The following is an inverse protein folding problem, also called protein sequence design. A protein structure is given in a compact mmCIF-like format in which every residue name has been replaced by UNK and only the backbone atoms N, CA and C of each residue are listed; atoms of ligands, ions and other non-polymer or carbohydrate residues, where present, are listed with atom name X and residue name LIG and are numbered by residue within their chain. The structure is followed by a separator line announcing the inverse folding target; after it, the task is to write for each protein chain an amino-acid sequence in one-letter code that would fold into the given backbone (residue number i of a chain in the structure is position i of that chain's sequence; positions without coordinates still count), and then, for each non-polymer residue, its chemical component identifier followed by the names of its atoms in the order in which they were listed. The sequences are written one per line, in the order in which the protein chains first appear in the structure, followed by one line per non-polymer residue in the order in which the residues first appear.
data_IF_364071723500
#
_entry.id   IF_364071723500
#
_cell.length_a   1.000
_cell.length_b   1.000
_cell.length_c   1.000
_cell.angle_alpha   90.00
_cell.angle_beta   90.00
_cell.angle_gamma   90.00
#
_symmetry.space_group_name_H-M   'P 1'
#
loop_
_entity.id
_entity.type
_entity.pdbx_description
1 polymer ?
#
# COMPACT_ATOMS: atom_id res chain seq x y z
N UNK A 1 24.87 -0.05 -18.52
CA UNK A 1 24.55 1.09 -19.80
C UNK A 1 23.59 0.37 -21.35
N UNK A 2 22.78 0.12 -20.72
CA UNK A 2 21.90 -0.72 -22.07
C UNK A 2 21.07 0.70 -22.72
N UNK A 3 20.84 1.96 -22.22
CA UNK A 3 20.36 3.09 -23.04
C UNK A 3 21.45 3.33 -24.29
N UNK A 4 23.06 3.54 -23.91
CA UNK A 4 23.69 4.28 -25.27
C UNK A 4 24.13 3.25 -26.33
N UNK A 5 23.27 2.19 -26.04
CA UNK A 5 23.18 0.69 -27.75
C UNK A 5 22.27 1.42 -28.36
N UNK A 6 21.46 2.17 -28.45
CA UNK A 6 20.11 2.77 -29.13
C UNK A 6 19.86 4.25 -29.65
N UNK A 7 20.54 4.57 -28.89
CA UNK A 7 20.55 5.97 -29.13
C UNK A 7 21.17 6.76 -30.15
N UNK A 8 22.49 5.85 -30.87
CA UNK A 8 23.27 6.31 -32.35
C UNK A 8 22.34 6.00 -32.92
N UNK A 9 22.72 6.93 -34.18
CA UNK A 9 21.89 6.77 -35.33
C UNK A 9 22.33 5.12 -36.11
N UNK A 10 23.30 4.67 -35.91
CA UNK A 10 24.59 3.49 -36.14
C UNK A 10 23.74 2.05 -35.51
N UNK A 11 23.01 2.67 -34.72
CA UNK A 11 22.95 1.54 -34.13
C UNK A 11 22.35 0.43 -34.81
N UNK A 12 21.59 -0.56 -34.58
CA UNK A 12 21.31 -2.12 -35.19
C UNK A 12 19.56 -1.69 -35.16
N UNK A 13 19.47 -1.30 -34.27
CA UNK A 13 17.83 -0.85 -33.93
C UNK A 13 17.80 0.13 -33.37
N UNK A 14 17.78 1.55 -33.76
CA UNK A 14 17.96 3.08 -32.96
C UNK A 14 16.32 3.32 -32.42
N UNK A 15 16.23 4.00 -31.08
CA UNK A 15 15.03 4.45 -30.97
C UNK A 15 14.69 5.48 -32.34
N UNK A 16 13.64 5.08 -32.85
CA UNK A 16 12.88 6.21 -34.17
C UNK A 16 11.97 7.31 -33.43
N UNK A 17 11.26 7.10 -32.67
CA UNK A 17 10.48 7.53 -31.55
C UNK A 17 10.65 7.84 -30.40
N UNK A 18 10.67 8.69 -29.55
CA UNK A 18 11.05 9.26 -28.47
C UNK A 18 9.91 8.50 -27.63
N UNK A 19 8.97 7.96 -27.53
CA UNK A 19 7.67 6.45 -27.44
C UNK A 19 8.38 5.65 -27.17
N UNK A 20 9.16 5.00 -27.87
CA UNK A 20 9.97 3.50 -27.91
C UNK A 20 10.80 3.73 -26.50
N UNK A 21 11.65 5.10 -26.37
CA UNK A 21 12.45 5.12 -25.94
C UNK A 21 11.74 4.99 -24.17
N UNK A 22 10.79 5.98 -24.12
CA UNK A 22 10.05 5.85 -22.77
C UNK A 22 9.58 4.45 -22.57
N UNK A 23 8.85 3.68 -23.53
CA UNK A 23 8.56 2.24 -23.21
C UNK A 23 9.82 1.30 -23.07
N UNK A 24 10.59 1.08 -23.39
CA UNK A 24 12.01 0.36 -23.10
C UNK A 24 12.25 1.15 -21.58
N UNK A 25 12.36 2.27 -21.51
CA UNK A 25 12.83 2.58 -20.02
C UNK A 25 11.94 2.12 -19.22
N UNK A 26 10.51 2.27 -19.78
CA UNK A 26 9.64 1.82 -18.14
C UNK A 26 9.97 0.19 -18.66
N UNK A 27 9.87 -0.30 -19.06
CA UNK A 27 10.03 -2.04 -19.36
C UNK A 27 11.17 -2.28 -18.32
N UNK A 28 12.43 -1.13 -18.62
CA UNK A 28 13.82 -1.95 -17.90
C UNK A 28 13.74 -1.06 -16.29
N UNK A 29 13.31 -0.21 -16.32
CA UNK A 29 13.18 0.55 -14.37
C UNK A 29 11.61 0.01 -14.16
N UNK A 30 10.37 -0.29 -15.02
CA UNK A 30 9.56 -1.22 -13.79
C UNK A 30 10.56 -2.48 -13.77
N UNK A 31 10.68 -2.37 -12.66
CA UNK A 31 11.04 -3.34 -11.55
C UNK A 31 8.93 -3.37 -11.72
N UNK A 32 8.76 -4.37 -11.89
CA UNK A 32 7.54 -4.72 -11.78
C UNK A 32 7.57 -4.90 -9.71
N UNK A 33 6.38 -4.18 -9.58
CA UNK A 33 6.40 -3.18 -8.19
C UNK A 33 6.43 -5.02 -7.58
N UNK A 34 7.17 -5.32 -6.73
CA UNK A 34 7.66 -6.80 -6.88
C UNK A 34 6.18 -7.00 -5.97
N UNK A 35 5.20 -7.89 -6.61
CA UNK A 35 3.53 -7.77 -5.70
C UNK A 35 4.19 -8.26 -4.75
N UNK A 36 4.09 -6.66 -3.62
CA UNK A 36 4.35 -7.05 -2.42
C UNK A 36 2.84 -6.53 -1.64
N UNK A 37 2.89 -8.67 -1.43
CA UNK A 37 1.52 -8.93 -0.83
C UNK A 37 1.74 -8.71 0.50
N UNK A 38 1.23 -7.44 1.25
CA UNK A 38 1.35 -6.69 1.82
C UNK A 38 0.23 -8.06 3.14
N UNK A 39 0.81 -8.45 3.82
CA UNK A 39 0.22 -9.41 4.40
C UNK A 39 -0.97 -8.92 5.33
N UNK A 40 -1.93 -9.60 5.89
CA UNK A 40 -2.66 -9.18 7.20
C UNK A 40 -1.94 -8.51 8.05
N UNK A 41 -2.43 -7.51 8.49
CA UNK A 41 -1.78 -7.36 10.25
C UNK A 41 -1.77 -8.13 11.00
N UNK A 42 -0.81 -8.30 11.87
CA UNK A 42 -0.93 -9.12 12.80
C UNK A 42 -0.67 -8.75 14.67
N UNK A 43 -1.48 -9.34 15.40
CA UNK A 43 -1.76 -8.65 17.08
C UNK A 43 -0.66 -8.10 17.82
N UNK A 44 0.33 -8.44 16.84
CA UNK A 44 1.92 -7.87 17.16
C UNK A 44 2.40 -6.31 16.72
N UNK A 45 1.51 -6.58 15.69
CA UNK A 45 2.47 -5.33 14.36
C UNK A 45 2.28 -3.51 15.23
N UNK A 46 3.04 -2.65 15.07
CA UNK A 46 2.53 -1.63 14.95
C UNK A 46 1.56 -1.11 13.55
N UNK A 47 0.55 -0.89 14.17
CA UNK A 47 -0.50 -0.30 13.20
C UNK A 47 -0.24 0.90 12.68
N UNK A 48 0.94 1.76 12.79
CA UNK A 48 1.34 3.48 12.18
C UNK A 48 2.34 2.60 11.38
N UNK A 49 3.01 1.99 11.62
CA UNK A 49 4.39 1.31 10.68
C UNK A 49 3.19 0.31 9.71
N UNK A 50 2.36 -0.31 9.81
CA UNK A 50 1.99 -0.97 9.17
C UNK A 50 1.42 -0.12 8.43
N UNK A 51 0.28 0.97 8.28
CA UNK A 51 -0.55 1.95 7.58
C UNK A 51 0.36 2.45 6.73
N UNK A 52 2.19 2.65 7.33
CA UNK A 52 3.04 3.54 6.69
C UNK A 52 3.54 2.63 4.99
N UNK A 53 3.50 1.52 5.24
CA UNK A 53 3.96 0.62 4.55
C UNK A 53 2.89 -0.16 3.43
N UNK A 54 1.50 -0.16 3.91
CA UNK A 54 0.38 -0.03 2.60
C UNK A 54 0.13 0.82 1.99
N UNK A 55 0.66 2.23 2.68
CA UNK A 55 0.00 3.48 1.51
C UNK A 55 1.65 3.54 0.46
N UNK A 56 2.46 3.13 0.91
CA UNK A 56 3.97 3.07 0.07
C UNK A 56 3.38 2.44 -1.14
N UNK A 57 3.06 0.58 -0.44
CA UNK A 57 2.33 -0.82 -1.48
C UNK A 57 1.11 0.05 -2.63
N UNK A 58 0.14 0.91 -2.24
CA UNK A 58 -0.53 1.02 -3.06
C UNK A 58 -0.31 2.51 -3.59
N UNK A 59 0.67 3.07 -3.41
CA UNK A 59 1.14 4.16 -4.05
C UNK A 59 1.79 3.44 -5.66
N UNK A 60 2.46 2.91 -5.42
CA UNK A 60 3.71 1.98 -5.95
C UNK A 60 2.99 1.02 -7.16
N UNK A 61 1.53 0.76 -6.95
CA UNK A 61 0.96 -0.25 -7.60
C UNK A 61 -0.36 0.68 -7.98
N UNK A 62 -0.17 1.84 -8.03
CA UNK A 62 -1.17 3.09 -8.46
C UNK A 62 -2.26 2.57 -8.29
N UNK A 63 -2.75 2.12 -6.93
CA UNK A 63 -4.23 1.78 -6.49
C UNK A 63 -5.48 2.65 -6.42
N UNK A 64 -6.54 2.55 -6.78
CA UNK A 64 -7.25 3.76 -6.71
C UNK A 64 -8.13 4.37 -5.07
N UNK A 65 -8.03 5.78 -4.88
CA UNK A 65 -7.76 5.84 -3.74
C UNK A 65 -9.27 5.17 -3.10
N UNK A 66 -9.95 5.65 -3.46
CA UNK A 66 -11.79 4.97 -3.29
C UNK A 66 -11.59 3.25 -2.88
N UNK A 67 -10.76 2.39 -3.14
CA UNK A 67 -10.60 1.47 -2.99
C UNK A 67 -9.71 0.93 -1.20
N UNK A 68 -8.92 2.29 -0.83
CA UNK A 68 -7.76 1.83 -0.20
C UNK A 68 -8.76 1.92 1.17
N UNK A 69 -9.76 2.28 1.44
CA UNK A 69 -10.59 1.61 2.50
C UNK A 69 -10.92 0.28 3.16
N UNK A 70 -11.39 -0.26 1.64
CA UNK A 70 -11.81 -1.58 2.03
C UNK A 70 -10.82 -2.58 2.14
N UNK A 71 -9.59 -2.11 1.22
CA UNK A 71 -8.19 -2.74 1.34
C UNK A 71 -7.46 -3.19 2.70
N UNK A 72 -7.59 -1.79 3.05
CA UNK A 72 -6.67 -1.92 4.84
C UNK A 72 -8.29 -2.56 5.65
N UNK A 73 -9.47 -2.47 5.49
CA UNK A 73 -10.13 -2.87 6.44
C UNK A 73 -10.07 -5.01 6.49
N UNK A 74 -10.11 -5.14 5.09
CA UNK A 74 -10.06 -6.89 5.29
C UNK A 74 -8.64 -7.29 5.55
N UNK A 75 -7.57 -6.38 5.78
CA UNK A 75 -6.24 -6.91 6.67
C UNK A 75 -5.72 -5.96 7.70
N UNK A 76 -7.28 -6.09 8.31
CA UNK A 76 -7.32 -5.38 9.92
C UNK A 76 -6.99 -6.79 10.50
N UNK A 77 -6.82 -7.09 11.74
CA UNK A 77 -6.77 -8.58 12.82
C UNK A 77 -8.16 -8.06 13.06
N UNK A 78 -8.94 -9.34 13.45
CA UNK A 78 -10.36 -10.05 13.83
C UNK A 78 -10.25 -8.28 14.50
N UNK A 79 -9.58 -8.95 15.76
CA UNK A 79 -9.97 -7.74 16.92
C UNK A 79 -9.74 -6.52 16.69
N UNK A 80 -9.52 -5.65 16.04
CA UNK A 80 -9.55 -4.43 15.32
C UNK A 80 -10.64 -4.04 14.39
N UNK A 81 -10.70 -5.06 13.55
CA UNK A 81 -11.88 -4.89 12.90
C UNK A 81 -13.29 -5.00 13.20
N UNK A 82 -13.26 -5.70 14.22
CA UNK A 82 -14.67 -5.65 15.50
C UNK A 82 -14.82 -4.20 15.86
N UNK A 83 -13.79 -3.87 16.87
CA UNK A 83 -13.81 -2.28 17.07
C UNK A 83 -13.68 -0.78 16.00
N UNK A 84 -13.75 -0.97 14.80
CA UNK A 84 -14.01 -0.01 13.58
C UNK A 84 -15.02 -0.40 13.02
N UNK A 85 -15.50 -1.59 12.99
CA UNK A 85 -16.57 -1.92 12.04
C UNK A 85 -17.89 -1.26 11.78
N UNK A 86 -18.48 -0.16 13.23
CA UNK A 86 -19.37 1.06 12.46
C UNK A 86 -18.82 1.58 10.91
N UNK A 87 -17.43 2.04 11.59
CA UNK A 87 -16.73 3.33 10.87
C UNK A 87 -15.84 2.68 9.31
N UNK A 88 -16.29 1.20 9.28
CA UNK A 88 -15.53 0.41 8.04
C UNK A 88 -16.68 0.52 7.22
N UNK A 89 -17.89 0.18 7.58
CA UNK A 89 -19.15 0.11 6.84
C UNK A 89 -20.40 1.01 6.48
N UNK A 90 -19.38 2.49 7.28
CA UNK A 90 -20.28 3.70 7.06
C UNK A 90 -20.05 4.38 5.13
N UNK A 91 -20.46 4.69 4.69
CA UNK A 91 -19.98 5.01 2.94
C UNK A 91 -19.85 6.63 3.23
N UNK A 92 -20.14 7.32 4.53
CA UNK A 92 -19.42 8.54 4.83
C UNK A 92 -18.54 8.91 5.21
N UNK A 93 -17.55 7.63 5.74
CA UNK A 93 -16.37 7.96 6.38
C UNK A 93 -15.73 7.61 5.33
N UNK A 94 -14.51 8.76 5.37
CA UNK A 94 -13.28 8.31 4.01
C UNK A 94 -12.37 7.72 4.57
N UNK A 95 -11.44 7.16 3.48
CA UNK A 95 -10.07 6.57 3.73
C UNK A 95 -9.26 7.08 4.95
N UNK A 96 -9.20 8.30 4.88
CA UNK A 96 -8.42 8.88 6.04
C UNK A 96 -8.89 9.03 7.92
N UNK A 97 -10.23 9.09 7.93
CA UNK A 97 -10.81 9.03 8.96
C UNK A 97 -11.02 7.69 9.55
N UNK A 98 -11.47 6.66 8.55
CA UNK A 98 -11.23 5.23 8.42
C UNK A 98 -9.70 5.10 9.57
N UNK A 99 -8.65 4.94 8.44
CA UNK A 99 -7.00 4.92 8.75
C UNK A 99 -7.07 5.40 10.45
N UNK A 100 -7.70 6.86 10.43
CA UNK A 100 -7.61 7.35 12.05
C UNK A 100 -7.83 6.48 13.18
N UNK A 101 -9.42 5.94 12.94
CA UNK A 101 -10.65 5.06 13.76
C UNK A 101 -9.29 4.05 14.28
N UNK A 102 -8.85 3.50 13.04
CA UNK A 102 -7.74 2.34 13.15
C UNK A 102 -6.90 2.74 14.02
N UNK A 103 -6.72 3.61 14.24
CA UNK A 103 -4.98 4.05 14.77
C UNK A 103 -4.95 4.44 16.32
N UNK A 104 -6.46 5.47 16.46
CA UNK A 104 -6.74 5.26 18.04
C UNK A 104 -7.30 3.86 18.60
N UNK A 105 -7.97 3.13 18.06
CA UNK A 105 -8.36 1.84 18.59
C UNK A 105 -7.25 0.98 18.48
N UNK A 106 -6.05 0.65 17.83
CA UNK A 106 -5.07 -0.36 17.81
C UNK A 106 -4.52 0.02 19.43
N UNK A 107 -3.97 1.62 19.38
CA UNK A 107 -3.29 2.00 20.82
C UNK A 107 -3.92 1.73 21.71
N UNK A 108 -5.59 1.84 21.61
CA UNK A 108 -6.62 1.74 22.92
C UNK A 108 -6.31 -0.26 22.92
N UNK A 109 -6.15 -0.81 22.46
CA UNK A 109 -6.11 -2.07 22.04
C UNK A 109 -4.55 -2.38 23.02
N UNK A 110 -3.73 -2.18 22.45
CA UNK A 110 -2.17 -2.22 22.91
C UNK A 110 -2.14 -1.95 24.56
N UNK A 111 -2.71 -0.73 24.65
CA UNK A 111 -2.94 -0.33 26.52
C UNK A 111 -3.32 -1.45 27.39
N UNK A 112 -4.75 -2.09 26.53
CA UNK A 112 -5.43 -3.26 27.50
C UNK A 112 -4.63 -4.74 27.45
N UNK A 113 -3.56 -4.83 26.44
CA UNK A 113 -2.52 -6.03 26.14
C UNK A 113 -1.47 -5.77 27.58
N UNK A 114 -1.29 -4.74 27.57
CA UNK A 114 0.01 -3.97 28.31
C UNK A 114 -0.91 -4.22 30.40
N UNK A 115 -2.11 -3.74 29.97
CA UNK A 115 -2.72 -4.12 31.66
C UNK A 115 -3.25 -5.52 31.79
N UNK A 116 -2.80 -6.04 30.94
CA UNK A 116 -3.30 -7.56 31.18
C UNK A 116 -4.75 -7.86 31.46
N UNK A 117 -5.91 -6.29 30.87
CA UNK A 117 -6.80 -6.52 30.92
C UNK A 117 -7.44 -7.58 29.73
N UNK A 118 -7.96 -8.09 29.77
CA UNK A 118 -8.40 -9.47 28.93
C UNK A 118 -9.58 -10.03 29.46
N UNK A 119 -10.88 -9.46 28.97
CA UNK A 119 -12.10 -10.16 29.32
C UNK A 119 -11.97 -11.12 28.35
#
# INVERSE_FOLDING_TARGET
MHLNARLSQDAVHPFTEAEDMFDDLKAMFNNDPMEYTLEATKATDDFNAYLCKFLHSAGAQGRPYESLKFELGIRLTERLMRAVECEFHDDFVTFEEFAMFCAEEANRLDLELEQGLSW
#
